data_IF_915890200688
#
_entry.id   IF_915890200688
#
_cell.length_a   1.000
_cell.length_b   1.000
_cell.length_c   1.000
_cell.angle_alpha   90.00
_cell.angle_beta   90.00
_cell.angle_gamma   90.00
#
_symmetry.space_group_name_H-M   'P 1'
#
loop_
_entity.id
_entity.type
_entity.pdbx_description
1 polymer ?
#
# COMPACT_ATOMS: atom_id res chain seq x y z
N UNK A 1 -29.70 -63.73 4.26
CA UNK A 1 -28.82 -63.62 3.49
C UNK A 1 -29.18 -62.57 2.69
N UNK A 2 -28.44 -61.39 2.77
CA UNK A 2 -28.84 -59.97 1.89
C UNK A 2 -29.08 -58.64 2.67
N UNK A 3 -27.70 -57.93 2.86
CA UNK A 3 -27.52 -56.50 2.89
C UNK A 3 -25.99 -56.43 3.26
N UNK A 4 -25.22 -56.43 1.66
CA UNK A 4 -23.87 -56.15 2.10
C UNK A 4 -23.22 -55.07 0.71
N UNK A 5 -24.00 -55.05 -0.33
CA UNK A 5 -23.66 -54.27 -1.65
C UNK A 5 -23.91 -53.08 -1.97
N UNK A 6 -25.31 -52.53 -1.31
CA UNK A 6 -25.22 -50.89 -1.29
C UNK A 6 -24.46 -50.32 -0.71
N UNK A 7 -23.52 -49.96 0.26
CA UNK A 7 -23.01 -49.60 0.97
C UNK A 7 -21.66 -49.07 0.74
N UNK A 8 -21.04 -50.21 -0.44
CA UNK A 8 -19.74 -49.94 -0.79
C UNK A 8 -19.40 -49.56 -2.29
N UNK A 9 -20.80 -49.31 -2.76
CA UNK A 9 -20.65 -48.43 -4.05
C UNK A 9 -21.04 -47.37 -3.83
N UNK A 10 -21.63 -46.96 -3.04
CA UNK A 10 -21.70 -45.03 -3.00
C UNK A 10 -20.69 -44.83 -2.05
N UNK A 11 -19.91 -45.22 -0.92
CA UNK A 11 -18.97 -44.67 -0.36
C UNK A 11 -17.73 -45.14 -1.73
N UNK A 12 -17.57 -45.57 -2.57
CA UNK A 12 -16.67 -45.91 -3.68
C UNK A 12 -16.82 -44.88 -4.54
N UNK A 13 -17.92 -44.32 -4.68
CA UNK A 13 -18.72 -42.76 -5.55
C UNK A 13 -18.42 -41.92 -4.57
N UNK A 14 -18.47 -41.46 -3.52
CA UNK A 14 -18.48 -40.46 -3.13
C UNK A 14 -17.22 -40.09 -3.06
N UNK A 15 -15.97 -41.25 -2.56
CA UNK A 15 -14.62 -40.98 -3.15
C UNK A 15 -14.30 -40.61 -3.94
N UNK A 16 -14.61 -41.04 -4.83
CA UNK A 16 -14.26 -40.64 -6.67
C UNK A 16 -14.16 -39.30 -6.38
N UNK A 17 -15.64 -38.89 -6.25
CA UNK A 17 -15.92 -36.83 -6.66
C UNK A 17 -15.45 -36.29 -6.02
N UNK A 18 -14.82 -36.76 -4.24
CA UNK A 18 -14.13 -35.95 -3.66
C UNK A 18 -12.67 -36.00 -4.16
N UNK A 19 -12.14 -36.74 -4.65
CA UNK A 19 -10.67 -36.97 -5.30
C UNK A 19 -10.88 -36.20 -6.91
N UNK A 20 -11.50 -36.04 -7.74
CA UNK A 20 -11.67 -35.63 -8.67
C UNK A 20 -11.75 -34.01 -8.41
N UNK A 21 -12.48 -33.75 -7.21
CA UNK A 21 -13.11 -32.08 -6.78
C UNK A 21 -11.72 -31.45 -6.27
N UNK A 22 -10.80 -32.18 -5.86
CA UNK A 22 -9.33 -31.90 -5.34
C UNK A 22 -8.15 -32.01 -6.33
N UNK A 23 -8.35 -32.40 -7.21
CA UNK A 23 -7.76 -32.04 -8.59
C UNK A 23 -8.25 -30.83 -8.98
N UNK A 24 -9.02 -30.54 -9.19
CA UNK A 24 -9.90 -29.60 -10.03
C UNK A 24 -9.79 -28.33 -9.28
N UNK A 25 -9.68 -28.40 -7.59
CA UNK A 25 -9.53 -27.20 -6.85
C UNK A 25 -8.13 -26.98 -7.09
N UNK A 26 -7.44 -27.52 -7.13
CA UNK A 26 -5.80 -27.38 -7.06
C UNK A 26 -5.57 -26.64 -8.46
N UNK A 27 -6.03 -27.12 -9.79
CA UNK A 27 -5.82 -26.62 -11.17
C UNK A 27 -7.09 -25.31 -11.04
N UNK A 28 -7.74 -25.00 -10.54
CA UNK A 28 -8.36 -23.84 -10.14
C UNK A 28 -8.00 -22.68 -9.40
N UNK A 29 -7.15 -23.18 -8.32
CA UNK A 29 -6.33 -21.81 -7.99
C UNK A 29 -5.14 -21.94 -8.43
N UNK A 30 -4.52 -22.72 -9.29
CA UNK A 30 -3.36 -22.33 -9.91
C UNK A 30 -3.71 -21.47 -10.92
N UNK A 31 -4.86 -21.72 -12.01
CA UNK A 31 -5.30 -20.76 -12.95
C UNK A 31 -5.69 -19.08 -12.44
N UNK A 32 -6.26 -19.19 -11.20
CA UNK A 32 -6.60 -18.11 -10.61
C UNK A 32 -5.38 -17.25 -10.38
N UNK A 33 -4.85 -17.88 -9.68
CA UNK A 33 -3.18 -17.32 -8.70
C UNK A 33 -2.42 -16.54 -10.21
N UNK A 34 -2.56 -17.64 -11.22
CA UNK A 34 -1.92 -17.52 -12.73
C UNK A 34 -2.55 -15.88 -13.27
N UNK A 35 -3.55 -15.74 -13.68
CA UNK A 35 -3.91 -15.03 -14.50
C UNK A 35 -4.31 -13.43 -13.20
N UNK A 36 -4.42 -13.76 -12.11
CA UNK A 36 -4.13 -12.46 -11.17
C UNK A 36 -3.47 -12.45 -10.56
N UNK A 37 -2.68 -12.88 -10.23
CA UNK A 37 -1.46 -12.62 -9.28
C UNK A 37 -0.41 -12.47 -9.90
N UNK A 38 0.02 -12.78 -11.34
CA UNK A 38 1.73 -12.85 -12.20
C UNK A 38 1.42 -12.18 -12.97
N UNK A 39 0.46 -11.19 -13.35
CA UNK A 39 0.40 -9.63 -14.36
C UNK A 39 0.37 -8.51 -12.77
N UNK A 40 0.29 -8.79 -12.17
CA UNK A 40 -0.02 -7.85 -10.87
C UNK A 40 1.66 -7.67 -10.30
N UNK A 41 2.15 -8.71 -10.13
CA UNK A 41 3.55 -8.85 -9.56
C UNK A 41 4.55 -8.48 -10.33
N UNK A 42 4.26 -8.72 -11.58
CA UNK A 42 5.01 -8.03 -12.87
C UNK A 42 5.11 -6.17 -13.29
N UNK A 43 3.94 -6.14 -13.09
CA UNK A 43 3.83 -4.89 -13.31
C UNK A 43 4.71 -3.77 -11.89
N UNK A 44 4.27 -4.47 -10.73
CA UNK A 44 4.95 -3.90 -9.03
C UNK A 44 6.53 -4.19 -9.81
N UNK A 45 7.18 -5.29 -10.21
CA UNK A 45 8.66 -5.25 -10.61
C UNK A 45 8.93 -3.91 -11.74
N UNK A 46 8.41 -4.59 -12.46
CA UNK A 46 9.09 -3.71 -13.83
C UNK A 46 8.53 -1.98 -13.89
N UNK A 47 7.67 -1.92 -12.84
CA UNK A 47 7.00 -0.89 -13.03
C UNK A 47 8.04 0.63 -12.35
N UNK A 48 9.38 1.01 -12.90
CA UNK A 48 9.98 1.99 -12.45
C UNK A 48 10.30 3.13 -12.40
N UNK A 49 10.53 4.01 -11.69
CA UNK A 49 11.13 5.16 -11.82
C UNK A 49 12.44 5.46 -12.40
N UNK A 50 12.85 5.98 -13.61
CA UNK A 50 14.16 5.68 -14.19
C UNK A 50 14.94 7.25 -14.15
N UNK A 51 16.38 7.26 -14.04
CA UNK A 51 17.21 8.62 -13.99
C UNK A 51 16.15 9.35 -15.47
N UNK A 52 16.00 8.29 -16.97
CA UNK A 52 15.19 8.77 -18.18
C UNK A 52 14.05 9.96 -17.77
N UNK A 53 13.70 9.60 -16.96
CA UNK A 53 12.23 10.44 -16.34
C UNK A 53 12.73 11.86 -16.09
N UNK A 54 13.51 12.34 -15.36
CA UNK A 54 14.19 13.17 -15.14
C UNK A 54 14.50 14.14 -15.69
N UNK A 55 14.59 13.35 -16.95
CA UNK A 55 14.84 14.72 -18.38
C UNK A 55 13.83 14.91 -19.06
N UNK A 56 12.50 14.42 -18.68
CA UNK A 56 11.14 14.62 -19.40
C UNK A 56 10.47 15.75 -19.03
N UNK A 57 10.70 16.72 -17.31
CA UNK A 57 10.57 18.07 -17.26
C UNK A 57 11.13 18.93 -18.80
N UNK A 58 10.00 18.84 -19.58
CA UNK A 58 10.47 19.53 -20.56
C UNK A 58 10.80 21.25 -20.15
N UNK A 59 12.35 21.11 -19.91
CA UNK A 59 12.66 22.82 -20.01
C UNK A 59 12.90 23.83 -20.55
N UNK A 60 12.75 23.60 -21.65
CA UNK A 60 12.67 23.93 -23.55
C UNK A 60 13.26 25.31 -23.10
N UNK A 61 14.35 25.80 -23.16
CA UNK A 61 14.91 27.07 -23.12
C UNK A 61 14.01 28.07 -21.94
N UNK A 62 12.89 27.47 -20.55
CA UNK A 62 11.90 27.99 -20.20
C UNK A 62 12.77 28.70 -18.70
N UNK A 63 12.87 29.72 -18.74
CA UNK A 63 13.18 30.56 -17.34
C UNK A 63 12.64 30.23 -16.08
N UNK A 64 13.21 30.25 -15.23
CA UNK A 64 13.13 29.73 -14.10
C UNK A 64 11.51 29.84 -13.23
N UNK A 65 10.96 30.95 -14.00
CA UNK A 65 9.17 31.08 -13.45
C UNK A 65 8.61 30.50 -14.19
N UNK A 66 8.87 29.88 -15.32
CA UNK A 66 8.12 29.06 -16.12
C UNK A 66 7.77 27.35 -15.62
N UNK A 67 8.72 27.47 -14.54
CA UNK A 67 8.51 25.62 -14.40
C UNK A 67 7.27 25.22 -13.61
N UNK A 68 6.83 24.31 -13.52
CA UNK A 68 5.49 23.69 -12.90
C UNK A 68 6.14 24.58 -11.24
N UNK A 69 5.04 24.56 -10.87
CA UNK A 69 4.55 24.92 -8.58
C UNK A 69 4.23 23.85 -8.70
N UNK A 70 4.85 22.72 -7.48
CA UNK A 70 4.31 21.71 -6.58
C UNK A 70 4.00 22.24 -5.16
N UNK A 71 2.87 22.52 -4.83
CA UNK A 71 3.25 22.32 -3.17
C UNK A 71 2.80 21.01 -2.48
N UNK A 72 4.19 20.49 -2.31
CA UNK A 72 4.31 19.28 -1.01
C UNK A 72 3.24 19.54 0.48
N UNK A 73 2.88 18.74 0.62
CA UNK A 73 2.06 18.94 1.65
C UNK A 73 2.66 17.79 2.51
N UNK A 74 3.13 18.22 4.02
CA UNK A 74 3.56 16.96 5.34
C UNK A 74 3.11 17.21 6.69
N UNK A 75 1.79 16.58 6.86
CA UNK A 75 1.29 16.52 8.00
C UNK A 75 2.21 15.63 9.39
N UNK A 76 2.37 16.09 10.29
CA UNK A 76 3.30 15.88 10.90
C UNK A 76 2.65 15.51 12.43
N UNK A 77 2.76 14.99 13.33
CA UNK A 77 2.61 14.71 14.34
C UNK A 77 3.14 13.57 15.25
N UNK A 78 4.38 14.78 16.81
CA UNK A 78 5.47 13.71 17.29
C UNK A 78 6.56 13.03 16.47
N UNK A 79 7.14 13.96 15.27
CA UNK A 79 8.44 13.19 14.33
C UNK A 79 8.93 14.33 14.50
N UNK A 80 9.90 14.28 15.61
CA UNK A 80 10.65 15.35 15.96
C UNK A 80 12.21 14.85 15.52
N UNK A 81 12.23 13.65 15.50
CA UNK A 81 13.63 12.76 15.16
C UNK A 81 13.80 12.33 13.45
N UNK A 82 12.56 12.90 13.22
CA UNK A 82 12.92 12.68 10.85
C UNK A 82 12.66 13.91 10.50
N UNK A 83 11.31 14.49 10.96
CA UNK A 83 11.13 15.83 9.94
C UNK A 83 12.26 16.71 9.48
N UNK A 84 12.83 17.47 10.58
CA UNK A 84 13.94 18.47 10.12
C UNK A 84 15.20 17.28 9.01
N UNK A 85 15.18 16.26 8.77
CA UNK A 85 15.98 15.45 7.57
C UNK A 85 14.89 15.98 6.19
N UNK A 86 13.67 15.53 6.70
CA UNK A 86 12.71 15.11 5.65
C UNK A 86 12.56 16.86 5.17
N UNK A 87 12.25 18.13 5.94
CA UNK A 87 12.17 19.56 5.10
C UNK A 87 13.60 19.31 4.24
N UNK A 88 14.82 19.06 5.14
CA UNK A 88 16.32 19.74 4.59
C UNK A 88 16.37 18.95 3.06
N UNK A 89 15.79 17.73 3.23
CA UNK A 89 15.97 16.55 1.70
C UNK A 89 14.65 17.42 0.80
N UNK A 90 13.89 18.12 1.21
CA UNK A 90 12.71 18.59 -0.03
C UNK A 90 13.60 20.22 -0.16
N UNK A 91 14.13 20.77 0.65
CA UNK A 91 14.70 22.28 0.13
C UNK A 91 15.95 21.72 -0.88
N UNK A 92 16.63 20.62 -1.06
CA UNK A 92 17.34 19.99 -2.13
C UNK A 92 16.60 19.83 -3.53
N UNK A 93 15.44 20.34 -3.26
CA UNK A 93 14.87 19.91 -4.95
C UNK A 93 15.18 20.54 -5.84
N UNK A 94 15.48 20.17 -7.17
CA UNK A 94 16.05 20.44 -8.42
C UNK A 94 14.77 20.59 -9.74
N UNK A 95 14.98 21.47 -11.07
CA UNK A 95 14.42 20.94 -11.57
C UNK A 95 12.90 21.55 -11.87
N UNK A 96 12.17 21.76 -10.62
CA UNK A 96 11.23 22.57 -10.49
C UNK A 96 10.66 23.51 -9.44
N UNK A 97 9.65 24.13 -9.55
CA UNK A 97 9.71 25.15 -8.26
C UNK A 97 8.95 24.51 -7.32
N UNK A 98 9.23 24.50 -5.95
CA UNK A 98 8.20 23.99 -4.79
C UNK A 98 7.66 24.94 -3.95
N UNK A 99 6.81 24.74 -2.98
CA UNK A 99 6.32 25.35 -1.72
C UNK A 99 6.20 24.12 -0.68
N UNK A 100 6.36 24.14 0.51
CA UNK A 100 6.18 23.57 1.09
C UNK A 100 5.51 23.79 2.37
N UNK A 101 4.22 23.29 2.26
CA UNK A 101 3.09 23.23 3.82
C UNK A 101 3.31 21.91 4.56
N UNK A 102 3.59 22.72 5.66
CA UNK A 102 4.23 21.89 7.11
C UNK A 102 3.35 21.70 7.79
N UNK A 103 2.60 20.68 8.48
CA UNK A 103 1.66 20.96 9.21
C UNK A 103 1.93 20.19 10.70
N UNK A 104 2.00 21.18 11.73
CA UNK A 104 1.82 20.47 13.27
C UNK A 104 0.64 19.91 13.35
N UNK A 105 0.10 19.05 13.48
CA UNK A 105 -0.82 18.14 14.10
C UNK A 105 -1.09 17.94 15.04
N UNK A 106 -0.88 19.02 16.45
CA UNK A 106 -1.46 18.68 17.82
C UNK A 106 0.05 17.79 18.45
N UNK A 107 1.41 17.93 17.87
CA UNK A 107 2.50 17.59 18.73
C UNK A 107 2.39 18.09 19.63
N UNK A 108 3.51 17.06 20.71
CA UNK A 108 3.53 17.51 22.04
C UNK A 108 5.11 17.48 22.70
N UNK A 109 5.99 17.07 21.39
CA UNK A 109 7.33 17.31 21.27
C UNK A 109 7.76 18.44 20.71
N UNK A 110 8.79 18.34 19.80
CA UNK A 110 10.06 19.34 19.30
C UNK A 110 9.87 19.33 17.70
N UNK A 111 8.59 18.89 17.01
CA UNK A 111 8.04 18.79 15.85
C UNK A 111 8.02 20.18 15.36
N UNK A 112 6.96 20.83 16.05
CA UNK A 112 6.79 22.14 15.74
C UNK A 112 8.09 23.44 15.70
N UNK A 113 8.72 23.15 16.75
CA UNK A 113 9.43 24.26 16.83
C UNK A 113 10.52 24.21 15.59
N UNK A 114 10.71 22.68 15.63
CA UNK A 114 11.86 22.22 14.05
C UNK A 114 11.42 22.63 12.88
N UNK A 115 9.99 22.19 12.98
CA UNK A 115 9.50 23.08 11.45
C UNK A 115 9.08 24.66 11.82
N UNK A 116 9.03 25.48 12.67
CA UNK A 116 9.46 26.66 12.74
C UNK A 116 10.87 27.60 12.49
N UNK A 117 11.78 26.71 12.73
CA UNK A 117 13.08 26.91 12.76
C UNK A 117 13.38 26.61 11.51
N UNK A 118 12.80 25.79 10.25
CA UNK A 118 12.74 25.49 9.19
C UNK A 118 12.48 26.40 7.86
N UNK A 119 10.98 26.78 8.48
CA UNK A 119 10.60 28.17 7.93
C UNK A 119 11.06 29.71 8.13
N UNK A 120 11.95 29.55 9.59
CA UNK A 120 12.42 30.80 9.45
C UNK A 120 14.19 30.86 8.95
N UNK A 121 14.69 29.72 8.31
CA UNK A 121 15.64 29.68 7.44
C UNK A 121 15.05 29.56 6.11
N UNK A 122 13.72 29.30 5.74
CA UNK A 122 13.53 29.28 3.58
C UNK A 122 12.36 29.40 3.51
N UNK A 123 11.93 30.68 2.81
CA UNK A 123 10.82 31.47 3.00
C UNK A 123 9.65 30.17 1.56
N UNK A 124 9.95 29.45 1.03
CA UNK A 124 9.58 27.96 0.50
C UNK A 124 8.76 27.37 1.51
N UNK A 125 9.17 26.87 2.62
CA UNK A 125 8.45 26.57 4.26
C UNK A 125 7.37 27.33 4.49
N UNK A 126 5.99 26.91 4.63
CA UNK A 126 4.79 28.14 5.41
C UNK A 126 4.71 26.84 6.87
N UNK A 127 4.67 27.09 7.70
CA UNK A 127 3.84 26.12 8.75
C UNK A 127 2.71 26.41 9.32
N UNK A 128 1.57 25.34 9.66
CA UNK A 128 0.32 25.05 10.08
C UNK A 128 0.31 24.35 11.62
N UNK A 129 -0.21 25.41 12.34
CA UNK A 129 0.05 24.51 13.99
C UNK A 129 -1.97 24.18 13.74
N UNK A 130 -1.99 23.49 14.07
CA UNK A 130 -3.23 22.99 14.71
C UNK A 130 -3.37 22.47 16.01
N UNK A 131 -4.63 23.14 16.95
CA UNK A 131 -4.12 23.11 18.39
C UNK A 131 -5.60 22.45 18.55
N UNK A 132 -6.63 22.10 17.70
CA UNK A 132 -7.65 21.62 18.02
C UNK A 132 -8.12 20.62 16.79
N UNK A 133 -8.72 19.18 16.70
CA UNK A 133 -9.10 18.27 16.11
C UNK A 133 -10.69 18.97 15.71
N UNK A 134 -11.26 19.10 14.68
CA UNK A 134 -12.33 19.59 14.44
C UNK A 134 -13.06 17.90 15.18
N UNK A 135 -14.45 17.80 14.95
CA UNK A 135 -15.42 16.25 14.98
C UNK A 135 -15.41 15.89 13.71
N UNK A 136 -15.84 14.48 13.26
CA UNK A 136 -15.78 14.00 12.67
C UNK A 136 -14.69 14.09 11.46
N UNK A 137 -13.43 14.71 11.77
CA UNK A 137 -11.88 14.26 10.88
C UNK A 137 -10.64 13.47 11.57
N UNK A 138 -10.19 12.68 10.98
CA UNK A 138 -9.10 11.91 11.43
C UNK A 138 -7.78 13.44 11.06
N UNK A 139 -7.04 13.49 12.28
CA UNK A 139 -6.21 14.24 12.21
C UNK A 139 -5.77 14.40 11.11
N UNK A 140 -4.86 13.77 10.27
CA UNK A 140 -3.53 13.31 9.49
C UNK A 140 -4.74 13.69 8.00
N UNK A 141 -5.99 13.64 8.04
CA UNK A 141 -6.88 13.70 6.34
C UNK A 141 -7.20 15.42 7.11
N UNK A 142 -7.30 15.86 8.21
CA UNK A 142 -7.54 17.13 8.54
C UNK A 142 -6.30 18.04 8.18
N UNK A 143 -5.42 17.82 8.61
CA UNK A 143 -3.59 18.41 8.03
C UNK A 143 -3.68 18.39 6.95
N UNK A 144 -4.01 17.65 6.00
CA UNK A 144 -3.75 17.42 4.61
C UNK A 144 -4.87 18.48 4.15
N UNK A 145 -6.33 18.26 4.85
CA UNK A 145 -7.23 19.51 4.18
C UNK A 145 -6.71 20.87 4.37
N UNK A 146 -6.41 21.01 5.49
CA UNK A 146 -5.99 22.42 5.46
C UNK A 146 -5.04 23.10 4.84
N UNK A 147 -3.67 22.46 4.97
CA UNK A 147 -2.88 22.65 4.20
C UNK A 147 -3.28 23.14 2.30
N UNK A 148 -4.22 21.84 2.40
CA UNK A 148 -4.51 21.84 0.44
C UNK A 148 -5.25 22.91 0.15
N UNK A 149 -5.64 23.66 1.17
CA UNK A 149 -6.46 24.98 0.98
C UNK A 149 -5.51 26.11 0.97
N UNK A 150 -4.16 26.28 1.17
CA UNK A 150 -3.71 27.36 1.28
C UNK A 150 -2.11 26.78 0.21
N UNK A 151 -2.52 25.54 -0.93
CA UNK A 151 -1.45 25.56 -1.50
C UNK A 151 -1.87 26.19 -3.46
N UNK A 152 -0.85 26.53 -3.60
CA UNK A 152 -0.66 27.35 -4.84
C UNK A 152 -0.54 26.87 -5.67
N UNK A 153 -0.10 25.27 -5.72
CA UNK A 153 0.93 24.37 -6.45
C UNK A 153 -0.33 23.84 -8.15
N UNK A 154 0.18 23.85 -9.14
CA UNK A 154 -0.54 22.93 -10.10
C UNK A 154 -0.36 21.67 -9.57
N UNK A 155 0.40 21.44 -9.48
CA UNK A 155 0.27 19.68 -8.68
C UNK A 155 0.28 19.69 -6.89
N UNK A 156 -0.62 18.41 -6.36
CA UNK A 156 -0.64 18.63 -4.94
C UNK A 156 0.47 17.70 -4.44
N UNK A 157 1.61 17.51 -3.81
CA UNK A 157 2.27 16.17 -3.01
C UNK A 157 1.78 15.69 -1.87
N UNK A 158 1.09 14.96 -1.64
CA UNK A 158 1.16 14.38 -0.20
C UNK A 158 1.91 13.58 -0.19
N UNK A 159 2.97 13.46 1.27
CA UNK A 159 3.66 13.19 1.64
C UNK A 159 4.49 12.93 2.99
N UNK A 160 4.58 12.09 3.51
CA UNK A 160 4.87 11.51 5.59
C UNK A 160 6.47 12.39 5.37
N UNK A 161 6.31 12.69 7.05
CA UNK A 161 7.47 13.41 7.19
C UNK A 161 8.83 12.70 8.05
N UNK A 162 8.36 11.88 7.18
CA UNK A 162 10.01 10.24 7.72
C UNK A 162 10.37 10.06 6.35
N UNK A 163 9.94 10.86 5.14
CA UNK A 163 10.33 10.20 3.90
C UNK A 163 11.38 11.10 3.50
N UNK A 164 12.43 10.25 2.88
CA UNK A 164 14.39 11.30 2.60
C UNK A 164 13.52 10.83 0.84
N UNK A 165 13.78 12.20 0.18
CA UNK A 165 13.85 12.56 -1.04
C UNK A 165 15.23 12.97 -1.62
N UNK A 166 15.45 12.32 -2.93
CA UNK A 166 16.80 12.71 -4.01
C UNK A 166 15.92 14.31 -4.50
N UNK A 167 17.25 14.43 -5.26
CA UNK A 167 17.22 16.05 -5.79
C UNK A 167 15.99 16.22 -6.42
N UNK A 168 16.27 15.47 -7.82
CA UNK A 168 15.25 15.68 -8.79
C UNK A 168 14.09 14.48 -8.71
N UNK A 169 13.63 13.84 -7.49
CA UNK A 169 12.33 12.87 -7.33
C UNK A 169 11.50 13.22 -7.91
N UNK A 170 11.05 15.11 -7.63
CA UNK A 170 10.02 15.45 -8.16
C UNK A 170 9.97 16.03 -9.26
N UNK A 171 10.86 16.89 -9.77
CA UNK A 171 11.04 17.01 -11.14
C UNK A 171 10.65 15.62 -12.24
N UNK A 172 11.15 14.15 -11.52
CA UNK A 172 11.40 13.18 -13.04
C UNK A 172 9.68 12.54 -12.16
N UNK A 173 8.94 12.87 -11.12
CA UNK A 173 7.43 12.32 -11.08
C UNK A 173 6.70 13.23 -11.96
N UNK A 174 6.97 14.90 -11.84
CA UNK A 174 6.26 15.80 -12.61
C UNK A 174 6.15 15.14 -13.96
N UNK A 175 7.88 15.07 -15.01
CA UNK A 175 8.12 14.94 -16.35
C UNK A 175 7.07 13.38 -17.08
N UNK A 176 7.27 12.57 -15.85
CA UNK A 176 6.32 11.33 -16.24
C UNK A 176 5.17 11.66 -16.27
N UNK A 177 4.47 12.25 -15.18
CA UNK A 177 3.19 12.41 -15.31
C UNK A 177 2.79 13.56 -16.62
N UNK A 178 3.54 14.51 -17.19
CA UNK A 178 2.97 15.39 -18.40
C UNK A 178 3.10 14.65 -19.33
N UNK A 179 4.21 13.88 -19.51
CA UNK A 179 4.88 12.32 -21.19
C UNK A 179 3.57 11.60 -20.67
N UNK A 180 2.60 11.35 -20.10
CA UNK A 180 1.98 9.96 -19.54
C UNK A 180 0.25 10.85 -19.93
N UNK A 181 0.85 12.17 -19.80
CA UNK A 181 -1.33 12.49 -20.00
C UNK A 181 -2.00 12.03 -18.17
N UNK A 182 -1.17 11.69 -17.72
CA UNK A 182 -1.35 11.97 -16.14
C UNK A 182 -1.96 12.76 -15.26
N UNK A 183 -2.89 12.23 -14.28
CA UNK A 183 -3.48 13.39 -13.18
C UNK A 183 -3.25 12.65 -11.72
N UNK A 184 -2.86 11.77 -11.41
CA UNK A 184 -1.85 11.31 -10.54
C UNK A 184 -1.07 10.08 -10.50
N UNK A 185 -0.21 9.78 -9.47
CA UNK A 185 0.92 9.50 -9.27
C UNK A 185 1.22 8.94 -8.25
N UNK A 186 1.26 7.23 -7.88
CA UNK A 186 1.79 7.02 -6.78
C UNK A 186 3.78 6.62 -6.84
N UNK A 187 4.40 6.55 -5.97
CA UNK A 187 5.57 6.34 -5.67
C UNK A 187 5.56 5.30 -4.97
N UNK A 188 6.21 4.17 -4.81
CA UNK A 188 6.84 3.42 -3.70
C UNK A 188 7.94 3.59 -3.34
N UNK A 189 8.89 3.57 -2.27
CA UNK A 189 10.21 4.21 -1.81
C UNK A 189 10.85 2.95 -1.52
N UNK A 190 11.84 3.25 -1.80
CA UNK A 190 12.80 2.05 -1.12
C UNK A 190 12.60 2.16 0.13
N UNK A 191 12.19 0.42 0.75
CA UNK A 191 11.94 0.10 2.29
C UNK A 191 13.13 -0.33 2.63
N UNK A 192 13.91 0.52 3.60
CA UNK A 192 15.39 0.39 4.40
C UNK A 192 14.99 -1.19 4.86
N UNK A 193 16.13 -2.46 4.98
CA UNK A 193 15.72 -3.20 5.00
C UNK A 193 15.91 -3.38 6.65
N UNK A 194 15.24 -4.39 7.28
CA UNK A 194 15.32 -4.54 8.80
C UNK A 194 15.85 -6.43 9.04
N UNK A 195 15.26 -7.29 10.22
CA UNK A 195 15.29 -8.38 10.01
C UNK A 195 14.88 -9.20 8.94
N UNK A 196 15.16 -10.52 8.92
CA UNK A 196 14.43 -11.32 7.56
C UNK A 196 13.50 -11.41 7.54
N UNK A 197 12.75 -11.71 8.65
CA UNK A 197 11.38 -11.71 8.97
C UNK A 197 10.47 -10.98 8.25
N UNK A 198 10.91 -9.46 9.02
CA UNK A 198 10.41 -8.26 8.92
C UNK A 198 10.37 -8.10 7.35
N UNK A 199 11.16 -8.44 6.80
CA UNK A 199 11.91 -8.59 5.16
C UNK A 199 10.84 -9.04 4.58
N UNK A 200 10.47 -10.47 4.76
CA UNK A 200 10.14 -10.78 4.04
C UNK A 200 8.47 -10.92 4.23
N UNK A 201 8.02 -10.18 5.72
CA UNK A 201 6.68 -9.67 5.42
C UNK A 201 6.03 -8.49 4.54
N UNK A 202 6.91 -7.52 4.53
CA UNK A 202 7.18 -6.41 4.13
C UNK A 202 6.66 -6.66 2.83
N UNK A 203 7.70 -7.54 1.93
CA UNK A 203 7.28 -7.97 0.88
C UNK A 203 6.52 -8.70 0.09
N UNK A 204 5.82 -9.42 1.25
CA UNK A 204 4.63 -10.34 1.31
C UNK A 204 3.49 -9.35 1.18
N UNK A 205 4.01 -8.09 1.83
CA UNK A 205 2.41 -7.60 1.97
C UNK A 205 2.28 -6.34 0.61
N UNK A 206 3.65 -6.36 0.16
CA UNK A 206 3.61 -5.42 -1.42
C UNK A 206 3.22 -6.25 -2.21
N UNK A 207 3.52 -7.54 -2.23
CA UNK A 207 2.77 -8.07 -3.28
C UNK A 207 0.94 -8.92 -3.07
N UNK A 208 0.78 -8.47 -1.55
CA UNK A 208 -0.61 -8.70 -1.62
C UNK A 208 -1.05 -7.02 -2.04
N UNK A 209 -0.70 -6.24 -1.78
CA UNK A 209 -0.87 -5.17 -2.14
C UNK A 209 -1.45 -4.56 -4.02
N UNK A 210 -0.37 -5.27 -4.54
CA UNK A 210 -0.11 -5.26 -5.75
C UNK A 210 -1.05 -6.05 -6.67
N UNK A 211 -1.54 -6.82 -5.99
CA UNK A 211 -2.26 -7.85 -6.86
C UNK A 211 -3.71 -7.76 -6.12
N UNK A 212 -4.22 -7.14 -4.82
CA UNK A 212 -5.18 -6.53 -4.24
C UNK A 212 -6.15 -5.28 -5.43
N UNK A 213 -5.12 -4.50 -5.40
CA UNK A 213 -5.34 -3.55 -6.18
C UNK A 213 -5.20 -3.59 -7.62
N UNK A 214 -4.53 -4.89 -8.59
CA UNK A 214 -4.64 -5.07 -10.06
C UNK A 214 -3.65 -4.08 -10.20
N UNK A 215 -2.65 -3.78 -9.40
CA UNK A 215 -2.02 -2.08 -10.34
C UNK A 215 -1.60 -2.51 -12.14
N UNK A 216 -1.34 -3.79 -12.35
CA UNK A 216 -1.10 -3.95 -14.06
C UNK A 216 -2.64 -3.06 -14.66
N UNK A 217 -3.47 -3.01 -14.01
CA UNK A 217 -4.67 -2.20 -14.41
C UNK A 217 -5.26 -1.01 -14.48
N UNK A 218 -3.83 -0.41 -13.11
CA UNK A 218 -4.35 0.86 -12.88
C UNK A 218 -4.39 2.31 -14.10
N UNK A 219 -3.58 1.86 -15.25
CA UNK A 219 -3.88 3.16 -16.19
C UNK A 219 -5.56 2.74 -16.95
N UNK A 220 -5.69 1.71 -17.09
CA UNK A 220 -6.91 1.27 -17.25
C UNK A 220 -8.25 2.26 -16.80
N UNK A 221 -9.47 1.97 -17.60
CA UNK A 221 -10.88 2.31 -16.51
C UNK A 221 -11.26 1.48 -15.52
N UNK A 222 -10.65 0.20 -14.95
CA UNK A 222 -11.08 -0.35 -14.58
C UNK A 222 -11.41 -0.23 -13.13
N UNK A 223 -12.13 0.25 -12.61
CA UNK A 223 -12.44 1.55 -11.29
C UNK A 223 -12.30 0.15 -9.79
N UNK A 224 -11.83 -0.80 -9.91
CA UNK A 224 -11.28 -1.59 -8.85
C UNK A 224 -9.46 -1.39 -8.65
N UNK A 225 -9.01 -1.05 -9.79
CA UNK A 225 -7.50 -0.65 -9.64
C UNK A 225 -7.51 0.40 -9.27
N UNK A 226 -6.85 0.95 -8.21
CA UNK A 226 -6.43 1.94 -7.69
C UNK A 226 -5.17 1.85 -6.52
N UNK A 227 -4.54 3.17 -6.39
CA UNK A 227 -3.47 2.98 -5.52
C UNK A 227 -3.24 4.16 -5.06
N UNK A 228 -2.39 4.21 -3.65
CA UNK A 228 -2.59 5.71 -3.20
C UNK A 228 -1.19 4.91 -1.69
N UNK A 229 -0.14 5.61 -1.86
CA UNK A 229 1.38 5.23 -0.73
C UNK A 229 1.18 6.58 -0.29
N UNK A 230 1.33 6.83 1.02
CA UNK A 230 1.73 8.27 2.19
C UNK A 230 3.19 8.56 1.86
N UNK A 231 4.03 7.83 1.05
CA UNK A 231 5.29 8.66 0.93
C UNK A 231 5.17 9.39 0.28
N UNK A 232 4.32 9.04 -1.14
CA UNK A 232 4.07 10.16 -1.97
C UNK A 232 2.60 9.62 -3.22
N UNK A 233 2.03 10.54 -2.44
CA UNK A 233 1.48 10.94 -3.59
C UNK A 233 0.90 12.02 -3.98
N UNK A 234 1.13 11.95 -5.67
CA UNK A 234 1.18 13.30 -6.48
C UNK A 234 0.01 13.06 -7.22
N UNK A 235 -1.18 14.81 -7.07
CA UNK A 235 -1.80 14.85 -7.69
C UNK A 235 -2.24 16.52 -8.37
N UNK A 236 -3.19 16.25 -9.72
CA UNK A 236 -3.01 17.32 -10.26
C UNK A 236 -4.39 17.86 -9.38
N UNK A 237 -3.94 19.52 -9.17
CA UNK A 237 -4.65 20.60 -8.10
C UNK A 237 -6.07 20.26 -8.71
N UNK A 238 -6.20 20.91 -9.66
CA UNK A 238 -7.66 21.05 -9.92
C UNK A 238 -8.65 20.11 -10.12
N UNK A 239 -7.92 18.92 -10.62
CA UNK A 239 -8.93 17.57 -10.26
C UNK A 239 -8.98 17.54 -8.86
N UNK A 240 -8.40 17.21 -7.64
CA UNK A 240 -8.32 17.39 -6.34
C UNK A 240 -9.66 18.02 -6.30
N UNK A 241 -9.51 19.35 -6.38
CA UNK A 241 -10.19 20.41 -5.58
C UNK A 241 -11.91 20.05 -6.20
N UNK A 242 -11.85 19.73 -7.90
CA UNK A 242 -12.75 19.39 -7.91
C UNK A 242 -13.62 18.01 -7.33
N UNK A 243 -12.79 17.41 -7.04
CA UNK A 243 -13.29 16.23 -6.43
C UNK A 243 -13.51 16.36 -5.28
N UNK A 244 -13.48 17.54 -4.66
CA UNK A 244 -13.61 17.78 -2.81
C UNK A 244 -12.90 17.87 -2.27
N UNK A 245 -11.38 17.45 -2.57
CA UNK A 245 -10.05 17.18 -1.93
C UNK A 245 -10.35 16.55 -0.21
N UNK A 246 -9.45 16.72 0.10
CA UNK A 246 -9.92 15.28 2.04
C UNK A 246 -11.19 15.14 2.29
N UNK A 247 -12.54 15.93 2.23
CA UNK A 247 -13.54 16.06 2.56
C UNK A 247 -14.14 14.41 2.36
N UNK A 248 -14.33 14.21 1.55
CA UNK A 248 -14.89 12.87 1.23
C UNK A 248 -14.66 11.62 2.17
N UNK A 249 -12.97 11.89 2.11
CA UNK A 249 -12.50 10.63 2.99
C UNK A 249 -11.67 11.10 4.40
N UNK A 250 -12.33 12.17 4.81
CA UNK A 250 -11.56 12.58 6.42
C UNK A 250 -12.09 11.40 7.05
N UNK A 251 -12.67 10.63 7.10
CA UNK A 251 -12.58 9.71 8.03
C UNK A 251 -12.06 8.30 7.98
N UNK A 252 -11.52 7.91 6.97
CA UNK A 252 -11.13 7.51 6.34
C UNK A 252 -9.34 7.14 6.28
N UNK A 253 -9.14 5.63 7.08
CA UNK A 253 -7.67 5.29 7.94
C UNK A 253 -6.61 5.29 6.94
N UNK A 254 -7.20 5.01 5.62
CA UNK A 254 -6.48 4.69 4.71
C UNK A 254 -6.32 5.78 3.53
N UNK A 255 -6.27 6.76 4.08
CA UNK A 255 -6.51 7.87 3.26
C UNK A 255 -5.53 8.37 1.96
N UNK A 256 -4.28 7.79 2.32
CA UNK A 256 -3.51 7.54 0.86
C UNK A 256 -4.12 6.37 0.21
N UNK A 257 -4.68 5.09 0.05
CA UNK A 257 -5.07 4.83 -0.92
C UNK A 257 -6.70 5.34 -1.30
N UNK A 258 -7.50 6.09 -0.57
CA UNK A 258 -8.66 6.27 -0.86
C UNK A 258 -8.59 7.46 -1.65
N UNK A 259 -7.46 8.48 -1.27
CA UNK A 259 -7.17 9.43 -2.22
C UNK A 259 -6.94 9.08 -4.19
N UNK A 260 -6.04 7.80 -3.79
CA UNK A 260 -5.56 7.23 -5.32
C UNK A 260 -7.32 6.86 -5.55
N UNK A 261 -8.26 6.09 -5.15
CA UNK A 261 -9.81 5.63 -5.07
C UNK A 261 -10.22 7.08 -5.36
N UNK A 262 -10.34 8.25 -4.75
CA UNK A 262 -11.40 9.09 -5.12
C UNK A 262 -10.37 9.99 -6.43
N UNK A 263 -9.41 10.20 -6.79
CA UNK A 263 -8.64 10.04 -8.05
C UNK A 263 -9.04 9.95 -9.38
N UNK A 264 -9.21 8.76 -9.13
CA UNK A 264 -9.35 7.62 -10.09
C UNK A 264 -11.31 7.66 -10.04
N UNK A 265 -11.51 7.61 -9.17
CA UNK A 265 -13.33 8.04 -9.32
C UNK A 265 -13.92 8.88 -10.30
N UNK A 266 -12.90 10.04 -9.91
CA UNK A 266 -13.39 11.64 -10.73
C UNK A 266 -12.15 11.72 -12.26
N UNK A 267 -12.40 10.53 -12.75
CA UNK A 267 -11.76 10.03 -13.73
C UNK A 267 -10.22 10.41 -14.11
N UNK A 268 -8.99 10.43 -12.95
CA UNK A 268 -8.16 10.67 -13.24
C UNK A 268 -7.16 9.50 -13.67
N UNK A 269 -6.33 9.64 -14.94
CA UNK A 269 -5.70 8.99 -15.33
C UNK A 269 -4.38 8.57 -14.39
N UNK A 270 -4.55 7.24 -13.77
CA UNK A 270 -3.53 7.31 -12.52
C UNK A 270 -2.65 6.16 -12.67
N UNK A 271 -1.07 5.99 -11.98
CA UNK A 271 -0.14 5.39 -12.43
C UNK A 271 0.76 5.07 -11.07
N UNK A 272 1.17 3.97 -10.97
CA UNK A 272 1.92 3.50 -9.66
C UNK A 272 3.23 2.91 -10.19
N UNK A 273 4.39 3.56 -9.69
CA UNK A 273 5.89 3.15 -9.75
C UNK A 273 6.91 2.94 -8.93
N UNK A 274 7.58 1.61 -8.87
CA UNK A 274 8.72 1.99 -8.04
C UNK A 274 9.43 3.20 -8.15
N UNK A 275 10.06 3.45 -6.44
CA UNK A 275 11.19 4.31 -6.74
C UNK A 275 12.42 4.81 -5.59
N UNK A 276 12.98 3.42 -5.84
CA UNK A 276 13.58 2.61 -4.82
C UNK A 276 15.30 3.56 -4.97
N UNK A 277 15.40 4.26 -5.91
CA UNK A 277 16.52 5.72 -6.36
C UNK A 277 16.31 6.72 -5.78
N UNK A 278 15.15 6.85 -5.60
CA UNK A 278 14.40 8.57 -6.14
C UNK A 278 13.85 8.39 -4.25
N UNK A 279 13.51 7.81 -3.45
CA UNK A 279 12.58 7.73 -2.62
C UNK A 279 12.93 6.62 -1.39
N UNK A 280 13.34 6.74 0.10
CA UNK A 280 13.31 5.56 0.93
C UNK A 280 13.16 6.10 2.43
N UNK A 281 12.73 5.09 3.16
CA UNK A 281 12.15 5.27 4.11
C UNK A 281 12.36 4.23 4.95
N UNK A 282 12.47 4.17 6.55
CA UNK A 282 12.38 2.69 7.27
C UNK A 282 10.70 2.84 8.07
N UNK A 283 9.64 1.96 7.31
CA UNK A 283 9.04 2.00 7.75
C UNK A 283 8.20 1.62 8.98
N UNK A 284 9.18 0.71 9.40
CA UNK A 284 9.29 0.18 11.46
C UNK A 284 10.61 -0.19 11.47
N UNK A 285 10.49 0.12 12.23
CA UNK A 285 11.46 -0.40 13.70
C UNK A 285 12.10 -1.71 13.70
N UNK A 286 11.01 -2.81 13.81
CA UNK A 286 10.78 -4.28 13.74
C UNK A 286 9.55 -4.78 13.23
N UNK A 287 9.72 -6.46 13.24
CA UNK A 287 9.05 -7.03 12.34
C UNK A 287 7.42 -6.62 13.52
N UNK A 288 7.63 -6.93 14.77
CA UNK A 288 6.33 -6.34 15.54
C UNK A 288 5.93 -4.69 15.46
N UNK A 289 6.89 -3.98 14.97
CA UNK A 289 6.33 -2.79 14.62
C UNK A 289 5.33 -2.90 13.28
N UNK A 290 5.77 -3.73 12.08
CA UNK A 290 5.38 -4.18 11.21
C UNK A 290 3.67 -4.18 11.33
N UNK A 291 3.51 -5.62 12.47
CA UNK A 291 2.44 -6.06 12.43
C UNK A 291 1.31 -5.17 13.30
N UNK A 292 2.26 -4.69 13.97
CA UNK A 292 1.02 -3.11 15.02
C UNK A 292 0.63 -2.12 13.96
N UNK A 293 1.91 -1.47 13.30
CA UNK A 293 1.21 -0.65 11.86
C UNK A 293 0.21 -0.96 10.98
N UNK A 294 0.52 -2.17 10.89
CA UNK A 294 -0.76 -2.90 9.95
C UNK A 294 -2.20 -2.82 10.85
N UNK A 295 -2.13 -2.59 12.15
CA UNK A 295 -3.44 -2.54 13.38
C UNK A 295 -4.20 -2.11 12.92
N UNK A 296 -4.10 -0.56 12.82
CA UNK A 296 -4.85 0.33 12.29
C UNK A 296 -5.72 0.09 10.58
N UNK A 297 -4.83 -0.37 9.96
CA UNK A 297 -5.00 -0.61 8.36
C UNK A 297 -5.62 -1.90 8.02
N UNK A 298 -5.75 -3.17 8.78
CA UNK A 298 -5.92 -4.16 8.09
C UNK A 298 -7.47 -4.38 8.02
N UNK A 299 -8.21 -4.17 9.46
CA UNK A 299 -9.67 -4.31 9.60
C UNK A 299 -10.12 -3.25 8.62
N UNK A 300 -9.80 -1.99 8.60
CA UNK A 300 -10.27 -0.96 7.79
C UNK A 300 -10.06 -1.54 6.33
N UNK A 301 -9.34 -1.83 5.66
CA UNK A 301 -9.22 -2.34 4.21
C UNK A 301 -10.17 -3.29 4.14
N UNK A 302 -10.20 -4.16 4.84
CA UNK A 302 -11.57 -5.15 5.32
C UNK A 302 -13.53 -4.02 5.08
N UNK A 303 -13.53 -2.69 4.74
CA UNK A 303 -14.50 -1.94 5.46
C UNK A 303 -15.43 -2.56 6.99
N UNK A 304 -14.06 -2.66 7.76
CA UNK A 304 -14.69 -3.00 8.96
C UNK A 304 -15.66 -4.03 9.32
N UNK A 305 -15.23 -4.83 8.62
CA UNK A 305 -16.43 -6.08 7.76
C UNK A 305 -15.90 -7.31 8.55
N UNK A 306 -16.53 -8.40 9.31
CA UNK A 306 -15.86 -9.82 9.73
C UNK A 306 -16.05 -10.68 8.73
N UNK A 307 -17.82 -10.84 8.05
CA UNK A 307 -17.95 -11.30 7.19
C UNK A 307 -16.83 -11.36 5.58
N UNK A 308 -15.90 -10.47 5.74
CA UNK A 308 -15.27 -9.87 4.39
C UNK A 308 -13.94 -10.90 4.87
N UNK A 309 -13.28 -10.31 6.14
CA UNK A 309 -12.35 -11.10 6.69
C UNK A 309 -12.15 -12.56 7.00
N UNK A 310 -13.21 -13.49 7.09
CA UNK A 310 -13.84 -14.66 6.88
C UNK A 310 -13.21 -15.19 5.66
N UNK A 311 -14.02 -14.10 4.60
CA UNK A 311 -13.72 -14.53 2.93
C UNK A 311 -12.17 -14.58 2.52
N UNK A 312 -12.14 -13.37 3.15
CA UNK A 312 -10.15 -13.32 2.35
C UNK A 312 -9.13 -14.14 3.19
N UNK A 313 -9.32 -14.62 4.44
CA UNK A 313 -8.93 -15.27 5.33
C UNK A 313 -8.82 -17.04 4.79
N UNK A 314 -10.22 -17.50 3.57
CA UNK A 314 -10.97 -18.61 3.50
C UNK A 314 -9.80 -18.80 2.15
N UNK A 315 -9.74 -17.34 1.36
CA UNK A 315 -8.87 -17.11 0.23
C UNK A 315 -7.64 -17.09 0.74
N UNK A 316 -7.19 -16.69 1.18
CA UNK A 316 -5.74 -16.76 1.78
C UNK A 316 -5.33 -18.25 2.23
N UNK A 317 -5.94 -19.17 2.90
CA UNK A 317 -5.68 -19.95 2.78
C UNK A 317 -5.65 -21.48 1.92
N UNK A 318 -6.63 -21.15 1.30
CA UNK A 318 -6.66 -21.63 -0.49
C UNK A 318 -5.22 -21.69 -1.05
N UNK A 319 -4.92 -20.13 -1.39
CA UNK A 319 -3.93 -19.46 -2.28
C UNK A 319 -2.56 -19.50 -1.60
N UNK A 320 -2.63 -19.56 -0.44
CA UNK A 320 -0.97 -19.17 0.40
C UNK A 320 -0.46 -20.32 1.32
N UNK A 321 -1.83 -21.04 1.71
CA UNK A 321 -1.38 -21.91 2.75
C UNK A 321 -1.71 -23.30 1.88
N UNK A 322 -2.82 -23.72 1.78
CA UNK A 322 -3.02 -25.25 0.81
C UNK A 322 -1.73 -25.65 -0.14
N UNK A 323 -1.37 -24.58 -1.00
CA UNK A 323 -0.11 -25.20 -2.06
C UNK A 323 0.87 -25.26 -1.51
N UNK A 324 0.97 -25.34 -0.09
CA UNK A 324 2.35 -25.60 0.63
C UNK A 324 1.94 -26.86 1.62
N UNK A 325 0.73 -27.19 2.22
CA UNK A 325 0.29 -28.05 3.25
C UNK A 325 0.04 -29.51 2.32
N UNK A 326 -0.76 -29.20 1.50
CA UNK A 326 -1.48 -30.60 0.83
C UNK A 326 -0.16 -31.45 0.54
N UNK A 327 0.57 -30.73 -0.51
CA UNK A 327 1.28 -31.70 -1.36
C UNK A 327 2.13 -32.72 -0.47
N UNK A 328 2.74 -32.42 0.60
CA UNK A 328 3.36 -32.86 1.34
C UNK A 328 2.87 -34.13 2.25
N UNK A 329 1.44 -34.36 2.12
CA UNK A 329 0.70 -35.67 2.71
C UNK A 329 0.35 -36.53 1.69
N UNK A 330 0.84 -36.59 0.23
CA UNK A 330 0.80 -37.40 -0.44
C UNK A 330 2.37 -38.53 -0.01
N UNK A 331 2.93 -38.66 0.60
CA UNK A 331 3.82 -39.51 1.17
C UNK A 331 2.82 -40.35 2.18
N UNK A 332 2.14 -40.28 3.10
CA UNK A 332 1.57 -40.40 4.18
C UNK A 332 0.12 -41.00 3.63
N UNK A 333 0.14 -40.86 2.00
CA UNK A 333 -1.35 -41.68 1.50
C UNK A 333 -2.91 -41.32 1.39
N UNK A 334 -2.72 -39.85 2.20
CA UNK A 334 -3.38 -38.92 2.36
C UNK A 334 -4.10 -38.89 1.32
N UNK A 335 -3.33 -38.03 0.22
CA UNK A 335 -3.53 -37.50 -1.11
C UNK A 335 -2.83 -38.28 -1.90
N UNK A 336 -3.44 -38.84 -3.31
CA UNK A 336 -2.41 -39.00 -4.51
C UNK A 336 -1.98 -38.07 -5.58
N UNK A 337 -0.61 -38.97 -5.76
CA UNK A 337 0.59 -37.32 -6.38
C UNK A 337 -0.55 -36.54 -7.67
N UNK A 338 -1.74 -36.85 -8.10
CA UNK A 338 -2.35 -36.74 -9.14
C UNK A 338 -3.16 -35.62 -8.49
N UNK A 339 -4.16 -35.83 -7.55
CA UNK A 339 -4.80 -34.34 -6.32
C UNK A 339 -3.60 -33.59 -5.85
N UNK A 340 -2.17 -33.56 -5.82
CA UNK A 340 -2.05 -32.35 -5.21
C UNK A 340 -0.70 -31.50 -6.39
N UNK A 341 -0.94 -31.92 -8.05
CA UNK A 341 -0.57 -31.61 -9.08
C UNK A 341 -0.86 -30.03 -9.20
N UNK A 342 -1.62 -29.75 -8.95
CA UNK A 342 -2.00 -28.45 -9.44
C UNK A 342 -1.64 -27.16 -7.93
N UNK A 343 -1.88 -27.94 -7.21
CA UNK A 343 -0.88 -27.24 -5.72
C UNK A 343 0.18 -27.25 -5.53
N UNK A 344 0.98 -27.96 -5.84
CA UNK A 344 2.80 -28.50 -6.11
C UNK A 344 2.58 -26.97 -7.25
N UNK A 345 1.99 -27.12 -8.31
CA UNK A 345 2.45 -26.08 -9.37
C UNK A 345 2.23 -24.32 -9.11
N UNK A 346 0.99 -24.44 -8.25
CA UNK A 346 0.81 -23.09 -7.10
C UNK A 346 1.95 -22.83 -5.93
N UNK A 347 2.30 -23.37 -5.63
CA UNK A 347 3.57 -23.58 -4.59
C UNK A 347 4.81 -23.03 -5.29
N UNK A 348 5.40 -23.86 -6.30
CA UNK A 348 6.73 -23.61 -6.89
C UNK A 348 6.34 -22.16 -7.75
N UNK A 349 4.92 -21.70 -8.30
CA UNK A 349 4.84 -20.28 -8.71
C UNK A 349 4.88 -19.58 -8.01
N UNK A 350 4.47 -19.37 -6.39
CA UNK A 350 4.64 -18.63 -5.56
C UNK A 350 6.25 -18.56 -5.56
N UNK A 351 7.03 -19.64 -5.17
CA UNK A 351 8.47 -19.84 -5.11
C UNK A 351 9.29 -18.88 -5.80
N UNK A 352 9.00 -19.12 -6.84
CA UNK A 352 9.62 -18.31 -8.37
C UNK A 352 9.23 -16.99 -8.32
N UNK A 353 7.89 -16.41 -7.91
CA UNK A 353 7.49 -15.06 -8.49
C UNK A 353 8.31 -14.90 -7.26
N UNK A 354 8.20 -15.24 -6.07
CA UNK A 354 9.06 -14.30 -4.67
C UNK A 354 10.62 -14.13 -4.85
N UNK A 355 10.94 -15.64 -5.19
CA UNK A 355 12.35 -15.77 -5.40
C UNK A 355 12.69 -14.41 -6.78
N UNK A 356 12.16 -14.00 -7.35
CA UNK A 356 12.24 -12.93 -8.23
C UNK A 356 12.12 -11.52 -7.81
N UNK A 357 10.95 -11.63 -7.22
CA UNK A 357 11.21 -10.20 -6.40
C UNK A 357 12.20 -9.94 -5.44
N UNK A 358 12.88 -11.11 -4.56
CA UNK A 358 13.73 -10.49 -3.96
C UNK A 358 15.18 -10.95 -4.81
N UNK A 359 15.26 -11.11 -5.80
CA UNK A 359 16.42 -11.52 -6.86
C UNK A 359 17.61 -9.71 -6.77
N UNK A 360 17.13 -8.75 -6.75
CA UNK A 360 17.78 -8.00 -6.93
C UNK A 360 18.10 -7.38 -5.54
N UNK A 361 17.92 -7.97 -4.70
CA UNK A 361 18.14 -7.54 -3.22
C UNK A 361 19.23 -7.88 -2.49
N UNK A 362 20.38 -7.17 -1.71
CA UNK A 362 21.56 -8.23 -1.04
C UNK A 362 20.95 -9.59 -0.11
N UNK A 363 21.47 -10.37 -0.64
CA UNK A 363 20.67 -11.67 0.11
C UNK A 363 19.55 -12.13 0.05
N UNK A 364 18.92 -11.20 -0.74
CA UNK A 364 17.32 -11.62 -0.81
C UNK A 364 17.05 -12.97 -1.26
N UNK A 365 17.25 -14.19 -1.28
CA UNK A 365 17.19 -15.20 -2.16
C UNK A 365 17.32 -16.08 -0.44
N UNK A 366 18.02 -15.23 0.52
CA UNK A 366 18.35 -16.34 1.82
C UNK A 366 16.49 -16.25 2.40
N UNK A 367 15.86 -15.53 2.04
CA UNK A 367 14.23 -14.93 2.38
C UNK A 367 13.53 -16.25 1.93
N UNK A 368 13.62 -16.78 0.45
CA UNK A 368 13.04 -17.74 -0.15
C UNK A 368 11.98 -18.91 0.50
N UNK A 369 13.26 -19.33 1.66
CA UNK A 369 12.87 -20.71 2.31
C UNK A 369 11.58 -20.23 3.64
N UNK A 370 11.56 -18.95 3.85
CA UNK A 370 10.35 -18.47 4.74
C UNK A 370 9.41 -17.44 3.87
N UNK A 371 9.75 -17.60 2.74
CA UNK A 371 7.93 -17.06 2.08
C UNK A 371 6.74 -17.52 3.06
N UNK A 372 6.25 -18.61 3.51
CA UNK A 372 5.56 -19.00 4.43
C UNK A 372 4.85 -18.30 5.32
N UNK A 373 5.46 -17.66 5.94
CA UNK A 373 5.73 -17.13 7.05
C UNK A 373 4.90 -16.02 6.69
N UNK A 374 5.10 -15.18 5.72
CA UNK A 374 4.23 -13.86 5.15
C UNK A 374 2.63 -13.83 5.05
N UNK A 375 2.44 -14.87 4.37
CA UNK A 375 0.89 -15.44 4.75
C UNK A 375 0.60 -15.57 6.16
N UNK A 376 1.15 -16.36 7.21
CA UNK A 376 0.43 -16.34 8.58
C UNK A 376 0.61 -15.45 9.13
N UNK A 377 1.85 -14.54 9.39
CA UNK A 377 2.03 -13.05 9.60
C UNK A 377 0.92 -12.01 8.68
N UNK A 378 0.78 -12.03 7.77
CA UNK A 378 -0.30 -11.12 7.56
C UNK A 378 -1.60 -11.33 8.18
N UNK A 379 -2.01 -12.78 7.93
CA UNK A 379 -3.34 -13.54 8.37
C UNK A 379 -3.69 -12.61 10.00
N UNK A 380 -2.52 -13.19 10.73
CA UNK A 380 -2.28 -12.48 12.25
C UNK A 380 -3.10 -11.29 12.00
N UNK A 381 -1.78 -10.43 11.46
CA UNK A 381 -1.96 -8.74 11.30
C UNK A 381 -3.65 -8.33 11.61
N UNK A 382 -4.30 -9.20 10.37
CA UNK A 382 -5.91 -8.85 9.94
C UNK A 382 -6.55 -9.09 10.93
N UNK A 383 -6.57 -10.21 11.87
CA UNK A 383 -7.71 -11.11 12.95
C UNK A 383 -7.13 -9.51 14.17
N UNK A 384 -5.59 -9.97 14.29
CA UNK A 384 -5.75 -9.01 15.30
C UNK A 384 -6.27 -7.16 15.01
N UNK A 385 -5.95 -6.74 14.21
CA UNK A 385 -6.88 -5.71 13.97
C UNK A 385 -8.16 -5.71 14.32
N UNK A 386 -8.41 -6.72 13.95
CA UNK A 386 -10.36 -7.15 13.88
C UNK A 386 -10.52 -7.30 15.30
N UNK A 387 -9.99 -8.12 16.40
CA UNK A 387 -10.16 -8.13 17.94
C UNK A 387 -9.90 -7.18 18.30
N UNK A 388 -8.77 -6.00 18.18
CA UNK A 388 -8.49 -5.06 19.20
C UNK A 388 -9.45 -4.11 18.78
N UNK A 389 -9.69 -3.36 17.31
CA UNK A 389 -11.11 -2.59 16.93
C UNK A 389 -12.22 -2.88 17.48
N UNK A 390 -12.85 -3.84 17.61
CA UNK A 390 -13.88 -4.72 17.92
C UNK A 390 -13.95 -4.36 19.46
N UNK A 391 -13.17 -4.96 20.00
CA UNK A 391 -12.80 -4.69 21.74
C UNK A 391 -13.37 -3.69 22.35
N UNK A 392 -12.08 -2.82 21.49
CA UNK A 392 -12.24 -1.17 22.01
C UNK A 392 -13.45 -0.33 21.58
N UNK A 393 -14.25 -0.85 20.57
CA UNK A 393 -15.37 -0.41 19.92
C UNK A 393 -15.13 0.89 18.91
N UNK A 394 -13.60 0.71 18.16
CA UNK A 394 -13.01 1.77 17.61
C UNK A 394 -11.41 1.57 17.51
N UNK A 395 -11.01 2.60 16.63
CA UNK A 395 -9.09 2.54 16.22
C UNK A 395 -9.09 3.98 17.05
N UNK A 396 -8.02 3.23 17.86
CA UNK A 396 -6.75 4.39 18.70
C UNK A 396 -6.06 4.75 17.34
N UNK A 397 -5.61 6.08 16.81
CA UNK A 397 -4.36 6.59 16.11
C UNK A 397 -3.35 7.15 16.87
N UNK A 398 -2.44 7.40 17.02
CA UNK A 398 -1.88 7.98 18.26
C UNK A 398 -2.62 8.44 19.11
N UNK A 399 -3.29 9.52 19.75
CA UNK A 399 -3.28 9.96 21.06
C UNK A 399 -5.13 9.93 20.91
N UNK A 400 -5.46 9.96 19.53
CA UNK A 400 -6.83 10.09 19.09
C UNK A 400 -7.46 8.66 19.14
N UNK A 401 -9.02 8.82 19.68
CA UNK A 401 -9.63 7.76 19.67
C UNK A 401 -11.23 7.40 18.55
N UNK A 402 -11.13 6.73 17.55
CA UNK A 402 -12.11 7.55 16.60
C UNK A 402 -13.32 5.87 16.52
N UNK A 403 -14.40 6.36 17.19
CA UNK A 403 -15.37 5.02 16.86
C UNK A 403 -16.06 4.24 15.98
N UNK A 404 -15.82 3.50 16.12
CA UNK A 404 -16.07 2.77 14.88
C UNK A 404 -17.25 2.92 14.45
N UNK A 405 -18.49 3.33 14.79
CA UNK A 405 -19.84 3.71 14.32
C UNK A 405 -19.43 4.68 13.30
N UNK A 406 -18.63 5.52 13.87
CA UNK A 406 -18.16 7.22 13.14
C UNK A 406 -17.57 6.23 11.58
N UNK A 407 -16.43 5.56 12.03
CA UNK A 407 -15.34 5.35 10.74
C UNK A 407 -16.51 4.62 9.52
N UNK A 408 -17.55 3.25 10.35
CA UNK A 408 -18.02 2.90 9.03
C UNK A 408 -19.48 3.57 8.63
N UNK A 409 -19.74 4.95 8.93
CA UNK A 409 -20.73 5.50 8.43
C UNK A 409 -20.31 6.64 7.45
N UNK A 410 -18.72 6.66 7.12
CA UNK A 410 -17.87 7.69 6.61
C UNK A 410 -17.37 6.93 5.33
N UNK A 411 -17.21 5.64 5.56
CA UNK A 411 -16.53 4.66 4.44
C UNK A 411 -16.49 5.41 3.30
N UNK A 412 -15.67 5.65 2.43
CA UNK A 412 -15.53 6.44 0.96
C UNK A 412 -15.79 5.14 0.22
N UNK A 413 -17.01 5.22 -0.70
CA UNK A 413 -17.17 3.97 -1.48
C UNK A 413 -16.73 3.69 -2.58
#
# INVERSE_FOLDING_TARGET
MGMSFGNTFEAKNFGWLLMENLFLAGWCIFAGVFVTSVPAIIALKLKRMTSSHAGLVDTGGRQSGDLPLISVIIPARNEEAQIGEALKGLLKTEGVRIEIIAVNDRSTDRTGVIMDQAAASDSRIRVIHIDQLPENWLGKNHAMHQASLLAKGDWLLFTDGDILFQPRTIAAAVGYMQSRKLQHLCLLPKMIPGSLLENVLTIFFGMCFAIGMQLHLIRTRFPLSYAGVGAFNLVDAALYRKAGGHLPIRLDVLDDVKLGKMMKANGARSDFLLAEEWLSVRWQPSLWGVVTGLEKNAFASMNYSLRRIGVVTLLFIAIFVAPFVLPPLVPFGILTFRQSTGFLATALLWHMLFAWMVWSIPSGLKMVPFFITGPWLMAFAYWRSAVITLRQGGVRWRNSFYPLKQLRAAIYR
#
